data_IF_988116666874
#
_entry.id   IF_988116666874
#
_cell.length_a   1.000
_cell.length_b   1.000
_cell.length_c   1.000
_cell.angle_alpha   90.00
_cell.angle_beta   90.00
_cell.angle_gamma   90.00
#
_symmetry.space_group_name_H-M   'P 1'
#
loop_
_entity.id
_entity.type
_entity.pdbx_description
1 polymer ?
#
# COMPACT_ATOMS: atom_id res chain seq x y z
N UNK A 1 18.46 -43.23 0.75
CA UNK A 1 18.80 -42.18 1.05
C UNK A 1 19.40 -40.64 0.89
N UNK A 2 20.38 -41.01 0.57
CA UNK A 2 21.02 -39.57 -0.20
C UNK A 2 20.92 -39.04 -1.30
N UNK A 3 20.57 -40.05 -2.28
CA UNK A 3 20.09 -39.49 -3.35
C UNK A 3 18.83 -38.57 -3.22
N UNK A 4 17.52 -38.90 -2.40
CA UNK A 4 17.01 -38.09 -2.26
C UNK A 4 16.66 -37.20 -1.69
N UNK A 5 17.16 -37.03 -0.16
CA UNK A 5 17.91 -36.08 0.19
C UNK A 5 18.29 -34.40 -1.12
N UNK A 6 19.09 -35.10 -1.46
CA UNK A 6 20.10 -34.33 -2.71
C UNK A 6 18.78 -33.59 -3.46
N UNK A 7 17.56 -34.09 -3.99
CA UNK A 7 16.51 -33.89 -4.94
C UNK A 7 15.90 -32.92 -4.22
N UNK A 8 15.32 -33.05 -2.73
CA UNK A 8 14.97 -32.02 -1.90
C UNK A 8 15.62 -30.72 -1.95
N UNK A 9 16.49 -30.63 -1.20
CA UNK A 9 17.22 -29.68 -1.27
C UNK A 9 17.88 -28.81 -2.39
N UNK A 10 18.12 -29.27 -3.99
CA UNK A 10 17.89 -28.42 -4.84
C UNK A 10 16.40 -28.18 -4.97
N UNK A 11 15.10 -28.71 -5.11
CA UNK A 11 14.10 -28.17 -5.19
C UNK A 11 13.82 -26.54 -4.10
N UNK A 12 14.32 -26.57 -3.00
CA UNK A 12 13.93 -25.74 -2.17
C UNK A 12 14.38 -24.79 -2.22
N UNK A 13 16.01 -24.59 -3.25
CA UNK A 13 16.92 -23.80 -3.85
C UNK A 13 15.84 -22.88 -5.52
N UNK A 14 15.42 -23.88 -5.83
CA UNK A 14 14.36 -23.08 -6.95
C UNK A 14 13.47 -22.08 -6.54
N UNK A 15 12.14 -22.45 -5.08
CA UNK A 15 11.51 -21.40 -5.41
C UNK A 15 12.25 -20.29 -4.82
N UNK A 16 13.37 -20.09 -3.75
CA UNK A 16 13.75 -18.95 -3.49
C UNK A 16 14.41 -17.95 -4.60
N UNK A 17 15.15 -18.20 -5.48
CA UNK A 17 15.54 -17.63 -6.97
C UNK A 17 14.25 -17.45 -7.52
N UNK A 18 12.97 -17.45 -7.28
CA UNK A 18 11.94 -17.68 -8.19
C UNK A 18 11.16 -15.96 -7.71
N UNK A 19 11.34 -16.40 -6.42
CA UNK A 19 10.38 -15.18 -5.52
C UNK A 19 11.17 -13.84 -5.33
N UNK A 20 12.76 -13.66 -5.42
CA UNK A 20 13.83 -12.19 -5.47
C UNK A 20 13.52 -12.31 -6.61
N UNK A 21 13.57 -12.62 -7.78
CA UNK A 21 13.25 -12.25 -9.16
C UNK A 21 11.87 -11.64 -9.18
N UNK A 22 10.84 -11.95 -8.57
CA UNK A 22 9.42 -11.28 -8.68
C UNK A 22 9.80 -10.08 -7.99
N UNK A 23 10.24 -9.86 -6.33
CA UNK A 23 9.83 -8.77 -6.20
C UNK A 23 11.23 -7.74 -7.07
N UNK A 24 12.32 -8.17 -7.50
CA UNK A 24 13.00 -7.55 -8.13
C UNK A 24 11.78 -6.73 -9.34
N UNK A 25 11.44 -7.02 -9.73
CA UNK A 25 10.79 -6.93 -11.07
C UNK A 25 9.62 -6.15 -10.36
N UNK A 26 8.64 -6.16 -9.50
CA UNK A 26 8.29 -5.32 -8.53
C UNK A 26 8.30 -4.14 -8.82
N UNK A 27 9.44 -3.85 -7.66
CA UNK A 27 10.65 -2.34 -7.28
C UNK A 27 10.80 -2.26 -8.74
N UNK A 28 11.37 -2.76 -9.95
CA UNK A 28 11.34 -1.87 -10.83
C UNK A 28 10.31 -1.45 -12.00
N UNK A 29 9.27 -1.78 -11.64
CA UNK A 29 7.67 -1.13 -12.32
C UNK A 29 7.71 -0.40 -11.46
N UNK A 30 7.51 -0.59 -10.00
CA UNK A 30 7.30 0.81 -8.99
C UNK A 30 8.46 2.13 -9.31
N UNK A 31 9.56 1.41 -9.70
CA UNK A 31 10.36 2.59 -10.08
C UNK A 31 10.14 3.48 -11.20
N UNK A 32 9.60 2.74 -12.32
CA UNK A 32 8.87 3.54 -13.45
C UNK A 32 7.68 4.71 -13.68
N UNK A 33 6.85 3.73 -12.59
CA UNK A 33 6.00 4.70 -12.47
C UNK A 33 6.18 6.19 -11.65
N UNK A 34 6.99 6.07 -10.54
CA UNK A 34 7.60 6.89 -9.69
C UNK A 34 7.98 8.00 -10.58
N UNK A 35 9.26 7.64 -11.22
CA UNK A 35 9.40 8.68 -12.20
C UNK A 35 8.45 9.08 -13.48
N UNK A 36 7.85 8.06 -13.77
CA UNK A 36 7.01 9.21 -15.19
C UNK A 36 6.43 10.07 -15.27
N UNK A 37 6.92 11.31 -15.37
CA UNK A 37 6.39 12.53 -15.67
C UNK A 37 5.28 12.71 -16.26
N UNK A 38 4.77 11.65 -17.50
CA UNK A 38 3.83 11.58 -17.80
C UNK A 38 2.29 11.48 -17.43
N UNK A 39 2.33 10.81 -15.90
CA UNK A 39 1.63 10.45 -15.39
C UNK A 39 0.77 11.89 -15.18
N UNK A 40 -0.46 12.11 -15.23
CA UNK A 40 -1.25 13.35 -14.52
C UNK A 40 -1.54 12.76 -13.34
N UNK A 41 -1.24 13.96 -12.43
CA UNK A 41 -2.13 13.72 -11.13
C UNK A 41 -3.88 14.48 -10.88
N UNK A 42 -4.44 13.84 -10.28
CA UNK A 42 -5.74 13.90 -9.77
C UNK A 42 -5.78 13.66 -8.38
N UNK A 43 -6.55 14.95 -7.51
CA UNK A 43 -6.45 14.77 -6.34
C UNK A 43 -8.42 14.71 -5.62
N UNK A 44 -8.84 14.35 -5.10
CA UNK A 44 -10.21 14.08 -4.64
C UNK A 44 -10.31 14.22 -3.22
N UNK A 45 -11.59 15.00 -2.82
CA UNK A 45 -11.29 14.84 -1.53
C UNK A 45 -12.35 13.35 -0.83
N UNK A 46 -11.99 12.77 -0.28
CA UNK A 46 -11.99 11.51 0.22
C UNK A 46 -13.41 11.78 1.58
N UNK A 47 -13.38 12.57 1.97
CA UNK A 47 -14.90 12.91 2.92
C UNK A 47 -16.29 12.77 1.87
N UNK A 48 -15.91 13.82 0.49
CA UNK A 48 -17.00 14.17 -0.19
C UNK A 48 -17.33 12.57 -0.87
N UNK A 49 -16.33 11.85 -1.20
CA UNK A 49 -16.54 10.46 -1.80
C UNK A 49 -16.94 9.27 -1.50
N UNK A 50 -16.78 9.29 0.19
CA UNK A 50 -17.23 8.54 1.25
C UNK A 50 -18.24 9.02 1.69
N UNK A 51 -18.91 9.96 1.97
CA UNK A 51 -19.98 10.31 2.98
C UNK A 51 -19.20 9.97 4.48
N UNK A 52 -18.10 9.70 4.42
CA UNK A 52 -17.27 9.23 6.21
C UNK A 52 -17.28 10.78 7.00
N UNK A 53 -17.43 10.96 7.61
CA UNK A 53 -16.11 12.36 8.57
C UNK A 53 -15.62 12.05 9.03
N UNK A 54 -14.16 13.03 9.21
CA UNK A 54 -13.48 12.08 10.30
C UNK A 54 -12.57 13.32 10.40
N UNK A 55 -11.81 13.53 11.47
CA UNK A 55 -11.34 14.62 12.19
C UNK A 55 -10.18 15.43 11.73
N UNK A 56 -9.82 14.58 10.63
CA UNK A 56 -8.72 15.45 10.16
C UNK A 56 -8.68 15.44 8.33
N UNK A 57 -9.74 14.89 7.93
CA UNK A 57 -10.32 15.10 6.80
C UNK A 57 -9.67 14.10 5.88
N UNK A 58 -9.57 13.53 4.51
CA UNK A 58 -9.08 12.89 3.89
C UNK A 58 -9.03 13.11 2.40
N UNK A 59 -7.77 12.60 1.58
CA UNK A 59 -7.58 13.18 0.21
C UNK A 59 -6.90 11.50 -0.69
N UNK A 60 -7.84 11.24 -1.59
CA UNK A 60 -7.76 10.16 -2.47
C UNK A 60 -6.96 10.79 -3.68
N UNK A 61 -5.63 10.75 -4.34
CA UNK A 61 -5.06 10.80 -5.14
C UNK A 61 -4.63 9.98 -6.21
N UNK A 62 -4.95 10.44 -7.60
CA UNK A 62 -4.08 9.48 -8.51
C UNK A 62 -3.85 9.74 -9.40
N UNK A 63 -2.70 8.38 -10.24
CA UNK A 63 -1.76 9.27 -11.03
C UNK A 63 -1.74 8.12 -12.35
N UNK A 64 -2.06 8.45 -13.19
CA UNK A 64 -2.80 7.72 -14.72
C UNK A 64 -2.49 8.55 -15.77
N UNK A 65 -2.78 7.89 -16.95
CA UNK A 65 -2.34 8.66 -18.08
C UNK A 65 -3.97 8.14 -18.96
N UNK A 66 -4.56 8.64 -19.42
CA UNK A 66 -6.12 8.89 -19.79
C UNK A 66 -6.84 8.10 -18.72
N UNK A 67 -6.96 6.49 -19.05
CA UNK A 67 -8.06 6.22 -18.13
C UNK A 67 -7.29 4.93 -17.58
N UNK A 68 -6.18 4.96 -17.41
CA UNK A 68 -5.50 4.07 -17.07
C UNK A 68 -4.44 4.51 -15.80
N UNK A 69 -4.95 4.03 -14.49
CA UNK A 69 -4.30 4.27 -13.12
C UNK A 69 -3.14 3.10 -13.00
N UNK A 70 -1.80 3.92 -12.61
CA UNK A 70 -0.70 3.44 -11.95
C UNK A 70 -0.38 3.47 -11.05
N UNK A 71 -1.06 4.88 -9.99
CA UNK A 71 -0.53 4.92 -8.35
C UNK A 71 -1.82 5.48 -8.18
N UNK A 72 -2.26 5.19 -6.40
CA UNK A 72 -3.07 5.42 -5.60
C UNK A 72 -2.94 5.93 -4.61
N UNK A 73 -3.31 6.91 -4.40
CA UNK A 73 -2.82 7.25 -2.37
C UNK A 73 -4.02 7.61 -2.07
N UNK A 74 -4.25 6.66 -0.61
CA UNK A 74 -5.41 7.22 -0.16
C UNK A 74 -4.76 7.57 1.25
N UNK A 75 -5.08 8.79 1.37
CA UNK A 75 -4.84 9.20 3.16
C UNK A 75 -5.90 9.71 3.79
N UNK A 76 -5.98 9.21 5.45
CA UNK A 76 -7.06 9.72 5.80
C UNK A 76 -6.50 10.27 7.45
N UNK A 77 -7.03 11.60 7.59
CA UNK A 77 -6.64 12.25 8.77
C UNK A 77 -7.25 11.75 10.35
N UNK A 78 -6.84 11.69 10.58
CA UNK A 78 -7.52 11.18 12.52
C UNK A 78 -7.04 12.17 13.45
N UNK A 79 -7.51 12.12 14.35
CA UNK A 79 -7.07 12.88 15.57
C UNK A 79 -6.20 12.79 16.63
N UNK A 80 -5.25 11.94 16.14
CA UNK A 80 -3.96 11.68 16.42
C UNK A 80 -2.93 11.25 15.30
N UNK A 81 -3.05 11.11 14.50
CA UNK A 81 -2.24 11.37 13.24
C UNK A 81 -3.10 10.87 12.33
N UNK A 82 -2.58 10.27 11.03
CA UNK A 82 -3.11 9.37 9.71
C UNK A 82 -2.61 8.46 9.23
N UNK A 83 -3.59 7.80 7.97
CA UNK A 83 -3.15 6.30 7.86
C UNK A 83 -3.08 7.13 6.54
N UNK A 84 -2.52 6.25 5.58
CA UNK A 84 -1.67 6.79 4.68
C UNK A 84 -1.63 5.49 3.76
N UNK A 85 -2.69 4.99 2.20
CA UNK A 85 -2.10 4.08 1.38
C UNK A 85 -1.68 4.15 0.31
N UNK A 86 -1.15 3.51 -0.03
CA UNK A 86 -0.62 3.54 -1.65
C UNK A 86 -0.31 2.64 -2.35
N UNK A 87 -0.93 2.27 -3.26
CA UNK A 87 -1.54 1.13 -4.54
C UNK A 87 -0.77 1.62 -5.48
N UNK A 88 0.14 0.61 -6.09
CA UNK A 88 0.90 0.52 -7.39
C UNK A 88 0.33 -0.56 -8.07
N UNK A 89 -0.53 -0.06 -9.80
CA UNK A 89 -0.89 -0.78 -10.36
C UNK A 89 -0.42 -0.87 -11.68
N UNK A 90 -0.20 -2.37 -12.07
CA UNK A 90 0.27 -3.23 -13.33
C UNK A 90 -0.97 -3.89 -14.09
N UNK A 91 -0.89 -3.22 -15.35
CA UNK A 91 -2.33 -3.83 -16.22
C UNK A 91 -3.67 -3.52 -15.12
N UNK A 92 -3.90 -2.62 -14.06
CA UNK A 92 -5.20 -2.44 -13.95
C UNK A 92 -5.10 -3.21 -12.68
N UNK A 93 -4.00 -4.28 -12.13
CA UNK A 93 -4.15 -4.79 -11.00
C UNK A 93 -3.03 -4.67 -9.63
N UNK A 94 -3.59 -4.27 -8.48
CA UNK A 94 -2.29 -3.99 -7.61
C UNK A 94 -0.83 -4.88 -7.55
N UNK A 95 -0.01 -4.26 -7.72
CA UNK A 95 1.27 -5.44 -7.50
C UNK A 95 2.18 -4.27 -6.32
N UNK A 96 1.84 -4.01 -5.65
CA UNK A 96 2.62 -3.65 -4.35
C UNK A 96 1.74 -2.43 -3.61
N UNK A 97 1.30 -2.84 -1.99
CA UNK A 97 0.62 -1.74 -1.12
C UNK A 97 1.78 -1.52 -0.40
N UNK A 98 1.76 -0.02 0.15
CA UNK A 98 2.47 0.49 1.05
C UNK A 98 1.29 1.29 1.73
N UNK A 99 1.42 0.32 3.59
CA UNK A 99 0.07 1.01 4.25
C UNK A 99 1.20 1.86 5.54
N UNK A 100 0.91 3.26 6.20
CA UNK A 100 1.96 3.66 6.76
C UNK A 100 0.82 4.59 7.97
N UNK A 101 1.15 4.32 9.21
CA UNK A 101 0.60 4.53 10.49
C UNK A 101 1.51 5.85 10.82
N UNK A 102 1.02 7.10 11.15
CA UNK A 102 1.83 8.61 11.50
C UNK A 102 1.22 9.39 12.49
N UNK A 103 1.69 9.23 13.49
CA UNK A 103 1.44 9.44 14.67
C UNK A 103 1.85 11.24 15.21
N UNK A 104 0.54 11.73 15.62
CA UNK A 104 1.32 13.71 16.04
C UNK A 104 2.21 13.43 16.95
N UNK A 105 3.26 14.29 16.51
CA UNK A 105 4.43 14.49 18.17
C UNK A 105 3.74 14.89 19.45
N UNK A 106 4.17 15.00 19.60
CA UNK A 106 3.99 15.72 21.50
C UNK A 106 5.15 16.62 21.87
N UNK A 107 4.67 17.75 22.17
CA UNK A 107 5.22 19.09 22.47
C UNK A 107 4.48 19.69 23.91
N UNK A 108 5.70 19.86 25.15
CA UNK A 108 5.25 20.15 26.18
C UNK A 108 4.00 19.15 27.05
N UNK A 109 3.79 18.00 26.41
CA UNK A 109 2.59 16.94 26.83
C UNK A 109 1.19 17.33 26.21
N UNK A 110 1.49 18.20 25.26
CA UNK A 110 0.48 18.67 24.17
C UNK A 110 0.50 18.04 22.92
N UNK A 111 -0.46 17.47 21.65
CA UNK A 111 -0.31 17.28 20.35
C UNK A 111 0.19 18.00 19.88
N UNK A 112 1.39 18.08 18.83
CA UNK A 112 2.51 18.92 17.87
C UNK A 112 1.34 18.35 16.75
N UNK A 113 0.74 19.03 16.11
CA UNK A 113 0.20 18.99 14.75
C UNK A 113 1.19 19.12 13.16
N UNK A 114 2.20 19.36 13.78
CA UNK A 114 3.39 19.80 12.88
C UNK A 114 4.22 18.58 12.73
N UNK A 115 4.45 17.72 13.27
CA UNK A 115 5.66 16.75 13.87
C UNK A 115 4.65 15.30 13.20
N UNK A 116 4.77 14.52 12.38
CA UNK A 116 4.22 13.47 12.03
C UNK A 116 5.34 12.39 12.13
N UNK A 117 5.28 11.13 12.76
CA UNK A 117 6.09 10.03 13.29
C UNK A 117 5.69 8.86 12.98
N UNK A 118 6.18 8.26 11.88
CA UNK A 118 5.07 6.95 11.60
C UNK A 118 5.83 5.57 12.75
N UNK A 119 4.70 5.62 13.02
CA UNK A 119 4.66 4.03 14.05
C UNK A 119 4.02 2.69 13.48
N UNK A 120 4.02 2.94 12.25
CA UNK A 120 3.71 1.37 11.71
C UNK A 120 3.99 1.98 9.83
N UNK A 121 4.42 0.59 9.29
CA UNK A 121 4.71 0.14 8.42
C UNK A 121 4.30 -1.32 7.97
N UNK A 122 3.41 -1.45 6.50
CA UNK A 122 3.68 -2.84 6.17
C UNK A 122 3.96 -2.53 4.43
N UNK A 123 4.38 -3.43 4.17
CA UNK A 123 5.00 -3.67 2.23
C UNK A 123 4.21 -4.40 1.96
N UNK A 124 3.56 -4.96 1.23
CA UNK A 124 2.51 -5.92 0.26
C UNK A 124 3.12 -6.03 -1.08
N UNK A 125 3.92 -6.67 -1.49
CA UNK A 125 4.47 -7.53 -2.68
C UNK A 125 3.02 -7.94 -3.17
N UNK A 126 2.29 -7.61 -3.82
CA UNK A 126 1.19 -9.06 -4.43
C UNK A 126 2.03 -9.49 -5.79
N UNK A 127 1.83 -11.39 -5.91
CA UNK A 127 2.39 -11.62 -6.45
C UNK A 127 0.82 -12.36 -7.72
N UNK A 128 0.44 -12.29 -7.03
CA UNK A 128 -1.32 -12.89 -7.84
C UNK A 128 -1.92 -12.37 -6.73
N UNK A 129 -2.98 -11.36 -7.42
CA UNK A 129 -4.31 -10.83 -6.55
C UNK A 129 -5.45 -11.42 -6.56
N UNK A 130 -5.63 -12.65 -7.79
CA UNK A 130 -6.42 -13.27 -7.59
C UNK A 130 -6.75 -14.53 -6.99
N UNK A 131 -5.36 -14.93 -6.70
CA UNK A 131 -5.69 -15.95 -5.76
C UNK A 131 -4.55 -15.34 -4.07
N UNK A 132 -4.54 -14.66 -4.16
CA UNK A 132 -4.33 -14.09 -2.69
C UNK A 132 -2.68 -14.21 -2.17
N UNK A 133 -2.06 -14.44 -3.59
CA UNK A 133 -0.37 -14.88 -3.20
C UNK A 133 0.24 -13.40 -2.84
N UNK A 134 0.67 -12.94 -1.99
CA UNK A 134 1.24 -12.11 -1.10
C UNK A 134 2.77 -12.62 -0.13
N UNK A 135 3.40 -11.52 -0.43
CA UNK A 135 4.95 -11.10 0.49
C UNK A 135 4.30 -10.07 1.60
N UNK A 136 4.63 -10.32 2.57
CA UNK A 136 4.32 -8.96 3.82
C UNK A 136 5.14 -8.52 4.42
N UNK A 137 6.01 -7.44 4.36
CA UNK A 137 6.72 -7.13 5.29
C UNK A 137 6.03 -6.10 6.27
N UNK A 138 6.56 -6.12 7.60
CA UNK A 138 6.20 -5.18 8.52
C UNK A 138 6.91 -4.68 9.64
N UNK A 139 6.73 -3.06 10.24
CA UNK A 139 7.88 -2.61 11.19
C UNK A 139 6.64 -1.72 11.68
N UNK A 140 7.00 -1.76 13.06
CA UNK A 140 6.39 -1.13 14.06
C UNK A 140 4.60 -1.47 14.66
N UNK A 141 4.20 -1.56 15.24
CA UNK A 141 2.58 -1.57 15.50
C UNK A 141 1.72 -0.59 15.04
N UNK A 142 0.42 -1.41 14.70
CA UNK A 142 -0.69 -0.17 14.39
C UNK A 142 -1.38 0.26 15.49
N UNK A 143 -1.54 2.00 15.36
CA UNK A 143 -2.13 2.45 16.72
C UNK A 143 -3.32 3.23 16.11
N UNK A 144 -3.82 3.67 15.24
CA UNK A 144 -4.84 4.05 14.22
C UNK A 144 -5.97 3.75 13.96
N UNK A 145 -5.48 2.49 13.36
CA UNK A 145 -6.18 1.43 12.46
C UNK A 145 -6.55 0.57 13.83
N UNK A 146 -8.16 0.16 14.09
CA UNK A 146 -7.95 -0.38 15.45
C UNK A 146 -7.80 -1.91 15.20
N UNK A 147 -7.32 -2.48 15.99
CA UNK A 147 -7.03 -4.09 16.30
C UNK A 147 -6.06 -5.19 15.86
N UNK A 148 -6.34 -5.92 16.32
CA UNK A 148 -5.74 -7.30 16.08
C UNK A 148 -6.19 -7.72 14.50
N UNK A 149 -7.46 -7.58 14.07
CA UNK A 149 -8.41 -8.38 13.05
C UNK A 149 -8.13 -7.16 12.08
N UNK A 150 -7.31 -6.21 11.65
CA UNK A 150 -6.95 -5.56 10.13
C UNK A 150 -6.42 -6.41 9.50
N UNK A 151 -7.61 -7.29 8.58
CA UNK A 151 -7.42 -7.93 7.62
C UNK A 151 -6.68 -6.38 6.44
N UNK A 152 -5.92 -6.88 5.77
CA UNK A 152 -5.55 -5.75 4.80
C UNK A 152 -6.83 -5.84 3.46
N UNK A 153 -7.61 -4.92 3.67
CA UNK A 153 -8.30 -4.99 2.70
C UNK A 153 -8.73 -4.05 1.73
N UNK A 154 -7.87 -3.86 0.98
CA UNK A 154 -7.83 -2.88 -0.33
C UNK A 154 -9.00 -2.56 -1.43
N UNK A 155 -9.78 -3.51 -1.38
CA UNK A 155 -10.75 -3.47 -2.30
C UNK A 155 -11.76 -1.85 -2.16
N UNK A 156 -12.00 -1.66 -1.14
CA UNK A 156 -13.19 -0.44 -1.27
C UNK A 156 -12.44 0.40 -1.46
N UNK A 157 -11.16 0.68 -1.37
CA UNK A 157 -9.78 1.35 -2.62
C UNK A 157 -10.32 1.86 -3.96
N UNK A 158 -9.95 0.40 -4.23
CA UNK A 158 -9.80 0.31 -5.56
C UNK A 158 -11.37 0.27 -6.29
N UNK A 159 -12.62 -0.17 -5.64
CA UNK A 159 -14.17 -0.14 -5.75
C UNK A 159 -14.34 1.77 -6.03
N UNK A 160 -13.69 2.43 -4.83
CA UNK A 160 -14.04 4.22 -5.47
C UNK A 160 -13.32 4.49 -6.21
N UNK A 161 -12.33 3.93 -7.10
CA UNK A 161 -11.45 4.55 -7.74
C UNK A 161 -12.12 4.18 -9.51
N UNK A 162 -12.27 2.84 -9.28
CA UNK A 162 -13.48 2.58 -10.52
C UNK A 162 -14.56 3.03 -10.75
N UNK A 163 -15.36 3.89 -9.94
CA UNK A 163 -16.24 5.29 -9.86
C UNK A 163 -15.70 5.99 -10.59
N UNK A 164 -15.02 6.38 -9.54
CA UNK A 164 -14.35 8.07 -10.54
C UNK A 164 -13.62 8.04 -11.88
N UNK A 165 -13.22 6.80 -12.63
CA UNK A 165 -12.80 7.14 -13.84
C UNK A 165 -13.76 6.43 -14.91
N UNK A 166 -14.64 6.06 -14.70
CA UNK A 166 -16.20 5.39 -15.33
C UNK A 166 -16.36 7.12 -15.85
#
# INVERSE_FOLDING_TARGET
LKKTFLIILTLIGFVTFGQENKLDQINNVVNSIESDSTLTESEFDWVELTEIATDGGGILKLWRNKNQVFKIIEEIGLSYGRIRTTIYLESGLPIKIVETEENFGHKNGELNYKELNEVFKATIYIFDWENDKSKIERIGKRVLSEGSCSTFDYEPILERVKKIIK
#
